data_IF_171191831776
#
_entry.id   IF_171191831776
#
_cell.length_a   1.000
_cell.length_b   1.000
_cell.length_c   1.000
_cell.angle_alpha   90.00
_cell.angle_beta   90.00
_cell.angle_gamma   90.00
#
_symmetry.space_group_name_H-M   'P 1'
#
loop_
_entity.id
_entity.type
_entity.pdbx_description
1 polymer ?
#
# COMPACT_ATOMS: atom_id res chain seq x y z
N UNK A 1 6.32 8.60 -10.12
CA UNK A 1 6.13 6.84 -10.26
C UNK A 1 6.29 6.68 -11.92
N UNK A 2 7.37 6.05 -11.98
CA UNK A 2 8.00 5.15 -12.91
C UNK A 2 7.62 4.08 -13.20
N UNK A 3 6.82 3.44 -14.22
CA UNK A 3 6.20 2.28 -14.79
C UNK A 3 7.39 1.17 -13.85
N UNK A 4 8.77 1.82 -13.90
CA UNK A 4 9.33 0.40 -13.17
C UNK A 4 9.08 -0.42 -11.65
N UNK A 5 8.26 0.77 -11.39
CA UNK A 5 7.87 0.49 -9.47
C UNK A 5 6.86 -0.42 -9.53
N UNK A 6 6.33 -0.74 -10.54
CA UNK A 6 4.85 -1.25 -10.65
C UNK A 6 5.07 -2.87 -11.39
N UNK A 7 5.34 -4.13 -10.76
CA UNK A 7 5.35 -5.26 -11.05
C UNK A 7 3.80 -5.98 -11.15
N UNK A 8 3.68 -6.36 -12.28
CA UNK A 8 2.47 -7.34 -11.90
C UNK A 8 2.80 -8.96 -12.68
N UNK A 9 2.64 -9.62 -11.80
CA UNK A 9 2.49 -11.19 -12.55
C UNK A 9 1.17 -12.44 -12.52
N UNK A 10 0.71 -11.91 -13.72
CA UNK A 10 -0.66 -12.78 -13.65
C UNK A 10 -0.67 -13.82 -13.53
N UNK A 11 0.30 -14.97 -14.20
CA UNK A 11 0.19 -15.96 -13.75
C UNK A 11 -0.08 -16.72 -12.29
N UNK A 12 1.24 -15.81 -11.64
CA UNK A 12 1.34 -16.25 -10.33
C UNK A 12 0.31 -15.71 -9.23
N UNK A 13 -0.32 -14.89 -10.31
CA UNK A 13 -1.59 -13.81 -9.17
C UNK A 13 -0.88 -12.99 -8.16
N UNK A 14 0.17 -12.21 -8.32
CA UNK A 14 1.22 -11.49 -7.69
C UNK A 14 1.18 -9.72 -8.23
N UNK A 15 1.16 -9.07 -7.54
CA UNK A 15 1.53 -7.68 -7.52
C UNK A 15 2.53 -6.84 -6.69
N UNK A 16 3.52 -5.91 -7.32
CA UNK A 16 4.64 -5.75 -6.38
C UNK A 16 4.34 -5.03 -6.65
N UNK A 17 4.07 -3.44 -5.88
CA UNK A 17 4.23 -2.10 -5.65
C UNK A 17 5.69 -1.01 -5.30
N UNK A 18 6.40 -0.71 -5.57
CA UNK A 18 7.68 0.13 -4.88
C UNK A 18 6.77 1.54 -4.98
N UNK A 19 6.63 2.19 -3.54
CA UNK A 19 6.12 3.71 -3.72
C UNK A 19 7.22 4.53 -2.85
N UNK A 20 7.85 5.60 -3.24
CA UNK A 20 8.38 6.98 -2.70
C UNK A 20 7.73 7.78 -1.53
N UNK A 21 8.02 7.75 -0.51
CA UNK A 21 7.14 9.09 0.28
C UNK A 21 8.36 10.18 0.07
N UNK A 22 7.11 10.89 0.28
CA UNK A 22 8.08 12.32 -0.30
C UNK A 22 9.34 13.00 0.94
N UNK A 23 9.38 12.34 1.58
CA UNK A 23 10.82 12.94 2.54
C UNK A 23 11.21 11.43 3.10
N UNK A 24 12.04 11.40 3.62
CA UNK A 24 12.71 10.41 4.27
C UNK A 24 12.41 9.71 5.93
N UNK A 25 11.63 10.71 6.43
CA UNK A 25 11.07 11.06 7.86
C UNK A 25 9.99 10.70 7.63
N UNK A 26 8.94 10.39 6.65
CA UNK A 26 7.69 10.68 5.91
C UNK A 26 6.37 9.99 7.17
N UNK A 27 5.92 10.33 8.14
CA UNK A 27 5.14 9.71 9.08
C UNK A 27 4.16 9.47 8.42
N UNK A 28 3.80 9.43 7.20
CA UNK A 28 2.38 9.16 6.69
C UNK A 28 2.63 8.38 5.75
N UNK A 29 4.31 7.35 5.36
CA UNK A 29 4.74 6.33 4.47
C UNK A 29 3.96 5.02 5.24
N UNK A 30 2.99 4.66 5.94
CA UNK A 30 2.38 3.60 6.46
C UNK A 30 1.07 4.20 5.89
N UNK A 31 0.46 5.37 6.46
CA UNK A 31 -1.32 5.38 5.55
C UNK A 31 -1.03 5.44 4.02
N UNK A 32 -0.15 6.22 2.98
CA UNK A 32 0.01 6.27 1.82
C UNK A 32 -0.11 4.77 1.20
N UNK A 33 0.92 3.82 1.74
CA UNK A 33 0.95 2.33 1.65
C UNK A 33 -0.39 1.36 2.03
N UNK A 34 -1.42 1.78 3.15
CA UNK A 34 -2.06 1.66 3.07
C UNK A 34 -3.70 2.04 2.28
N UNK A 35 -3.61 2.94 1.83
CA UNK A 35 -4.14 3.56 0.94
C UNK A 35 -4.27 3.07 -0.54
N UNK A 36 -3.06 2.93 -0.70
CA UNK A 36 -2.72 1.52 -1.95
C UNK A 36 -3.15 0.52 -2.08
N UNK A 37 -2.92 -0.04 -0.70
CA UNK A 37 -3.43 -1.75 0.10
C UNK A 37 -4.98 -2.13 -0.68
N UNK A 38 -5.62 -0.59 0.01
CA UNK A 38 -7.16 -0.96 0.34
C UNK A 38 -7.59 -0.82 -1.17
N UNK A 39 -6.89 0.20 -2.41
CA UNK A 39 -7.65 0.51 -3.66
C UNK A 39 -7.49 -0.80 -4.42
N UNK A 40 -5.87 -1.62 -4.21
CA UNK A 40 -5.94 -2.54 -5.26
C UNK A 40 -7.09 -3.91 -4.78
N UNK A 41 -6.96 -4.02 -3.27
CA UNK A 41 -7.72 -5.03 -2.80
C UNK A 41 -9.41 -4.82 -3.55
N UNK A 42 -10.07 -3.84 -3.67
CA UNK A 42 -11.19 -3.13 -4.19
C UNK A 42 -11.23 -3.37 -5.49
N UNK A 43 -9.66 -3.07 -5.94
CA UNK A 43 -10.33 -3.09 -7.26
C UNK A 43 -9.99 -4.52 -8.24
N UNK A 44 -9.11 -5.47 -8.22
CA UNK A 44 -9.02 -6.43 -8.45
C UNK A 44 -9.47 -7.39 -7.81
N UNK A 45 -9.16 -8.67 -8.34
CA UNK A 45 -9.71 -9.90 -8.05
C UNK A 45 -8.90 -10.82 -6.90
N UNK A 46 -9.49 -10.85 -5.75
CA UNK A 46 -9.24 -11.11 -4.42
C UNK A 46 -7.90 -12.82 -4.69
N UNK A 47 -7.63 -13.31 -5.92
CA UNK A 47 -6.34 -14.15 -6.11
C UNK A 47 -5.30 -13.54 -5.90
N UNK A 48 -5.31 -12.09 -6.65
CA UNK A 48 -4.18 -11.28 -6.31
C UNK A 48 -3.41 -10.86 -5.05
N UNK A 49 -2.38 -11.54 -4.98
CA UNK A 49 -0.95 -11.17 -3.85
C UNK A 49 -0.70 -9.79 -3.99
N UNK A 50 -0.86 -8.88 -2.93
CA UNK A 50 -0.50 -7.64 -3.22
C UNK A 50 0.34 -7.15 -2.55
N UNK A 51 1.73 -7.37 -2.92
CA UNK A 51 3.35 -6.77 -2.04
C UNK A 51 3.39 -4.95 -2.24
N UNK A 52 3.32 -4.53 -1.15
CA UNK A 52 3.25 -2.84 -1.12
C UNK A 52 4.76 -2.64 -0.42
N UNK A 53 5.82 -1.64 -0.83
CA UNK A 53 7.35 -1.74 -0.88
C UNK A 53 7.79 -0.63 -0.57
N UNK A 54 8.21 -0.05 0.26
CA UNK A 54 8.73 1.26 -0.08
C UNK A 54 9.69 1.24 -0.65
N UNK A 55 10.28 2.45 -1.67
CA UNK A 55 11.28 2.22 -2.53
C UNK A 55 12.99 2.17 -1.92
N UNK A 56 13.80 1.55 -2.37
CA UNK A 56 14.94 1.06 -1.45
C UNK A 56 15.75 2.25 -1.16
N UNK A 57 15.78 2.35 0.24
CA UNK A 57 16.91 3.62 0.29
C UNK A 57 15.81 4.94 0.81
N UNK A 58 14.78 4.87 0.23
CA UNK A 58 13.87 6.37 0.12
C UNK A 58 13.28 7.15 1.47
N UNK A 59 12.71 5.63 2.87
CA UNK A 59 12.77 5.88 4.02
C UNK A 59 13.54 5.65 5.15
N UNK A 60 14.10 6.27 6.32
CA UNK A 60 14.61 6.11 7.19
C UNK A 60 14.40 4.68 8.34
N UNK A 61 12.70 4.48 8.00
CA UNK A 61 12.32 3.21 8.93
C UNK A 61 11.33 2.48 7.80
N UNK A 62 12.35 2.11 6.40
CA UNK A 62 11.71 1.28 5.23
C UNK A 62 11.05 0.02 5.67
N UNK A 63 12.05 -0.42 6.51
CA UNK A 63 11.69 -2.44 7.00
C UNK A 63 10.80 -2.34 7.85
N UNK A 64 10.42 -1.13 8.47
CA UNK A 64 9.80 -1.41 9.57
C UNK A 64 8.18 -1.28 8.99
N UNK A 65 8.07 -0.40 8.17
CA UNK A 65 6.64 0.07 7.20
C UNK A 65 6.69 -1.06 6.42
N UNK A 66 7.56 -1.44 5.72
CA UNK A 66 7.09 -2.64 4.61
C UNK A 66 6.95 -3.68 5.34
N UNK A 67 6.82 -3.86 6.83
CA UNK A 67 6.98 -4.97 7.63
C UNK A 67 5.36 -4.61 8.16
N UNK A 68 5.03 -3.63 8.17
CA UNK A 68 3.71 -3.30 8.93
C UNK A 68 2.76 -3.26 8.21
N UNK A 69 2.88 -3.05 6.39
CA UNK A 69 2.39 -3.15 5.23
C UNK A 69 1.91 -4.37 4.65
N UNK A 70 2.72 -5.03 5.18
CA UNK A 70 2.53 -6.41 4.26
C UNK A 70 2.02 -7.83 5.69
N UNK A 71 1.79 -6.99 6.79
CA UNK A 71 1.16 -7.93 7.94
C UNK A 71 -0.43 -8.15 7.86
N UNK A 72 -0.83 -8.86 7.36
CA UNK A 72 -2.50 -9.05 7.24
C UNK A 72 -2.93 -9.11 7.91
N UNK A 73 -2.63 -9.37 9.08
CA UNK A 73 -3.73 -9.21 10.30
C UNK A 73 -3.55 -7.91 10.99
N UNK A 74 -2.35 -7.28 10.71
CA UNK A 74 -2.15 -5.59 11.37
C UNK A 74 -2.94 -5.10 10.25
N UNK A 75 -2.99 -4.97 9.10
CA UNK A 75 -3.75 -4.43 7.91
C UNK A 75 -5.30 -4.57 8.23
N UNK A 76 -5.72 -5.74 8.22
CA UNK A 76 -6.71 -6.36 8.60
C UNK A 76 -7.59 -5.13 9.79
N UNK A 77 -6.88 -5.11 11.29
CA UNK A 77 -7.19 -4.53 12.46
C UNK A 77 -7.19 -3.13 12.01
N UNK A 78 -6.13 -3.25 11.05
CA UNK A 78 -6.37 -1.09 10.52
C UNK A 78 -7.78 -0.47 9.83
N UNK A 79 -8.32 -1.34 9.19
CA UNK A 79 -9.31 -1.60 8.51
C UNK A 79 -10.74 -1.56 9.57
N UNK A 80 -10.85 -1.96 10.33
CA UNK A 80 -11.34 -2.04 11.35
C UNK A 80 -12.10 -0.72 12.40
N UNK A 81 -10.52 -0.19 12.16
CA UNK A 81 -10.89 0.89 12.79
C UNK A 81 -11.68 1.91 11.87
N UNK A 82 -13.04 2.68 12.56
CA UNK A 82 -13.44 3.70 11.96
C UNK A 82 -12.97 4.94 11.27
N UNK A 83 -12.03 5.34 12.37
CA UNK A 83 -11.21 6.77 11.95
C UNK A 83 -10.22 6.68 10.82
N UNK A 84 -9.35 5.34 10.85
CA UNK A 84 -8.44 5.21 9.40
C UNK A 84 -9.47 4.74 8.36
N UNK A 85 -10.44 4.09 8.76
CA UNK A 85 -11.20 3.72 7.07
C UNK A 85 -11.48 5.12 6.67
N UNK A 86 -12.08 5.57 7.04
CA UNK A 86 -12.75 7.16 6.56
C UNK A 86 -11.78 7.69 6.23
N UNK A 87 -10.45 8.04 6.66
CA UNK A 87 -9.33 8.78 5.82
C UNK A 87 -9.05 7.97 4.99
N UNK A 88 -8.52 6.70 4.71
CA UNK A 88 -8.55 5.95 3.63
C UNK A 88 -9.29 5.87 2.52
N UNK A 89 -10.85 5.88 2.67
CA UNK A 89 -11.71 6.38 1.68
C UNK A 89 -11.74 7.67 1.00
N UNK A 90 -11.85 8.42 1.90
CA UNK A 90 -11.31 9.96 1.72
C UNK A 90 -10.33 9.85 0.63
N UNK A 91 -9.35 9.35 0.95
CA UNK A 91 -7.61 9.35 -0.03
C UNK A 91 -7.95 8.93 -1.55
N UNK A 92 -9.08 7.47 -1.49
CA UNK A 92 -9.01 6.98 -3.25
C UNK A 92 -10.81 7.38 -3.48
N UNK A 93 -11.29 8.31 -3.14
CA UNK A 93 -12.93 8.57 -3.33
C UNK A 93 -13.13 8.79 -4.83
N UNK A 94 -12.10 9.15 -5.78
CA UNK A 94 -11.87 9.56 -6.89
C UNK A 94 -11.04 9.20 -7.85
N UNK A 95 -10.99 7.75 -7.59
CA UNK A 95 -9.97 7.34 -7.82
C UNK A 95 -9.99 6.42 -9.15
N UNK A 96 -11.63 5.73 -9.11
CA UNK A 96 -11.88 5.17 -10.00
C UNK A 96 -12.40 5.65 -11.20
N UNK A 97 -11.62 5.46 -12.21
CA UNK A 97 -12.48 6.06 -13.73
C UNK A 97 -13.12 5.20 -14.72
#
# INVERSE_FOLDING_TARGET
MSLENIHVDDANSRIKIYFTPTIPHCSMATLIGLCLRVKLLRSLPPRFKVDILITPGTHSSEAAVNKQLNDKERVAAALENSHLLTVVNKCIAHTDK
#
